data_IF_442140872944
#
_entry.id   IF_442140872944
#
_cell.length_a   1.000
_cell.length_b   1.000
_cell.length_c   1.000
_cell.angle_alpha   90.00
_cell.angle_beta   90.00
_cell.angle_gamma   90.00
#
_symmetry.space_group_name_H-M   'P 1'
#
loop_
_entity.id
_entity.type
_entity.pdbx_description
1 polymer ?
#
# COMPACT_ATOMS: atom_id res chain seq x y z
N UNK A 1 -13.31 -4.45 36.63
CA UNK A 1 -13.93 -4.01 34.89
C UNK A 1 -12.73 -4.72 33.92
N UNK A 2 -13.30 -5.90 33.33
CA UNK A 2 -12.34 -6.13 31.99
C UNK A 2 -12.41 -5.63 31.11
N UNK A 3 -10.77 -5.58 30.60
CA UNK A 3 -10.25 -5.08 29.26
C UNK A 3 -9.44 -6.37 28.68
N UNK A 4 -9.49 -7.11 28.05
CA UNK A 4 -8.65 -7.88 27.01
C UNK A 4 -7.57 -7.37 27.26
N UNK A 5 -6.71 -8.44 27.25
CA UNK A 5 -5.22 -8.43 27.03
C UNK A 5 -5.16 -9.07 25.67
N UNK A 6 -4.53 -8.31 24.73
CA UNK A 6 -4.25 -8.44 23.20
C UNK A 6 -3.15 -9.44 23.24
N UNK A 7 -3.72 -10.76 22.59
CA UNK A 7 -2.73 -11.56 22.63
C UNK A 7 -1.59 -11.48 21.58
N UNK A 8 -0.43 -10.77 21.47
CA UNK A 8 0.70 -10.45 20.58
C UNK A 8 1.28 -11.93 20.00
N UNK A 9 0.62 -13.11 19.65
CA UNK A 9 1.12 -14.19 18.49
C UNK A 9 2.44 -13.89 18.26
N UNK A 10 3.12 -13.75 18.56
CA UNK A 10 4.97 -13.68 17.44
C UNK A 10 5.00 -14.55 16.89
N UNK A 11 4.15 -14.24 15.07
CA UNK A 11 4.08 -15.26 14.34
C UNK A 11 5.29 -14.96 13.74
N UNK A 12 6.03 -15.29 12.35
CA UNK A 12 6.97 -15.09 11.85
C UNK A 12 6.12 -13.86 10.87
N UNK A 13 6.67 -12.93 10.59
CA UNK A 13 6.11 -12.45 9.53
C UNK A 13 5.64 -12.78 8.23
N UNK A 14 4.57 -12.36 7.50
CA UNK A 14 4.32 -13.37 6.03
C UNK A 14 5.22 -12.92 5.18
N UNK A 15 6.25 -14.00 4.02
CA UNK A 15 6.48 -13.30 3.26
C UNK A 15 5.45 -12.54 1.86
N UNK A 16 5.73 -11.68 1.66
CA UNK A 16 4.78 -11.12 0.45
C UNK A 16 5.25 -11.84 -1.17
N UNK A 17 4.51 -12.12 -1.62
CA UNK A 17 4.46 -12.86 -2.97
C UNK A 17 3.83 -11.62 -4.08
N UNK A 18 4.36 -12.05 -5.08
CA UNK A 18 3.60 -11.07 -6.48
C UNK A 18 2.11 -11.27 -6.44
N UNK A 19 1.42 -12.75 -6.20
CA UNK A 19 0.12 -13.03 -5.84
C UNK A 19 -0.02 -12.21 -4.71
N UNK A 20 0.31 -12.22 -3.73
CA UNK A 20 -0.39 -10.70 -2.38
C UNK A 20 -0.13 -9.41 -2.78
N UNK A 21 0.66 -9.27 -3.51
CA UNK A 21 0.63 -7.75 -4.15
C UNK A 21 -0.28 -6.84 -4.97
N UNK A 22 -0.56 -8.18 -6.19
CA UNK A 22 -1.75 -7.76 -6.79
C UNK A 22 -3.20 -8.12 -6.37
N UNK A 23 -3.32 -8.83 -5.30
CA UNK A 23 -4.70 -8.59 -4.07
C UNK A 23 -4.63 -7.56 -3.04
N UNK A 24 -3.32 -7.04 -2.92
CA UNK A 24 -3.05 -6.21 -2.06
C UNK A 24 -3.42 -4.55 -2.39
N UNK A 25 -3.04 -4.57 -3.97
CA UNK A 25 -3.19 -3.38 -4.61
C UNK A 25 -4.78 -3.61 -5.56
N UNK A 26 -5.18 -4.59 -5.44
CA UNK A 26 -6.86 -4.49 -6.24
C UNK A 26 -7.74 -3.99 -4.98
N UNK A 27 -7.52 -4.76 -3.45
CA UNK A 27 -8.18 -4.28 -2.27
C UNK A 27 -7.85 -2.32 -2.26
N UNK A 28 -6.94 -2.23 -2.50
CA UNK A 28 -6.30 -0.79 -2.13
C UNK A 28 -7.03 0.22 -3.19
N UNK A 29 -7.11 -0.26 -4.68
CA UNK A 29 -8.06 0.25 -5.23
C UNK A 29 -9.58 0.48 -5.43
N UNK A 30 -10.08 -0.75 -4.72
CA UNK A 30 -11.23 -0.44 -4.76
C UNK A 30 -12.01 -0.02 -2.75
N UNK A 31 -10.96 0.49 -2.64
CA UNK A 31 -11.23 1.00 -1.26
C UNK A 31 -11.12 2.52 -1.40
N UNK A 32 -11.72 3.28 -0.62
CA UNK A 32 -11.67 5.12 -1.26
C UNK A 32 -10.65 5.86 -0.07
N UNK A 33 -9.36 4.52 -0.16
CA UNK A 33 -8.14 4.76 0.53
C UNK A 33 -7.82 6.59 -0.18
N UNK A 34 -7.72 6.75 -1.33
CA UNK A 34 -7.64 8.11 -1.91
C UNK A 34 -8.51 9.08 -2.10
N UNK A 35 -10.19 8.56 -1.89
CA UNK A 35 -11.11 9.77 -1.67
C UNK A 35 -10.95 10.31 -0.07
N UNK A 36 -10.65 9.61 0.52
CA UNK A 36 -10.44 10.16 1.92
C UNK A 36 -9.03 11.20 2.18
N UNK A 37 -9.42 12.09 3.01
CA UNK A 37 -8.52 13.08 3.38
C UNK A 37 -7.02 12.63 3.98
N UNK A 38 -5.98 12.87 3.41
CA UNK A 38 -4.39 11.86 4.58
C UNK A 38 -4.54 12.33 5.98
N UNK A 39 -4.21 12.08 6.99
CA UNK A 39 -4.28 12.25 7.98
C UNK A 39 -5.79 11.89 9.00
N UNK A 40 -6.64 11.90 8.15
CA UNK A 40 -7.68 11.80 8.54
C UNK A 40 -7.94 10.15 9.75
N UNK A 41 -8.54 10.35 10.89
CA UNK A 41 -8.76 9.38 11.33
C UNK A 41 -9.80 8.19 10.21
N UNK A 42 -10.04 8.48 9.30
CA UNK A 42 -10.90 7.86 8.43
C UNK A 42 -10.29 6.92 7.53
N UNK A 43 -9.20 8.02 7.15
CA UNK A 43 -8.51 6.97 6.71
C UNK A 43 -7.54 6.14 7.34
N UNK A 44 -7.67 5.99 8.43
CA UNK A 44 -7.23 4.89 9.66
C UNK A 44 -7.91 3.83 9.57
N UNK A 45 -9.01 4.37 9.45
CA UNK A 45 -10.45 2.99 9.57
C UNK A 45 -10.18 2.03 8.15
N UNK A 46 -10.01 3.07 7.26
CA UNK A 46 -9.97 2.44 5.73
C UNK A 46 -8.60 1.31 6.33
N UNK A 47 -7.62 1.72 6.13
CA UNK A 47 -6.45 0.96 6.41
C UNK A 47 -6.72 -0.91 7.69
N UNK A 48 -7.29 -0.43 8.52
CA UNK A 48 -7.76 -1.41 9.10
C UNK A 48 -8.79 -2.20 8.61
N UNK A 49 -9.74 -1.63 7.56
CA UNK A 49 -11.12 -2.36 6.99
C UNK A 49 -10.15 -3.12 6.19
N UNK A 50 -8.78 -2.88 5.28
CA UNK A 50 -8.41 -3.65 4.37
C UNK A 50 -7.34 -4.34 4.86
N UNK A 51 -6.79 -4.63 5.82
CA UNK A 51 -6.29 -5.51 6.82
C UNK A 51 -7.45 -6.48 7.16
N UNK A 52 -8.39 -6.42 7.03
CA UNK A 52 -9.43 -7.32 8.28
C UNK A 52 -9.73 -8.69 6.69
N UNK A 53 -10.24 -7.70 5.58
CA UNK A 53 -10.64 -7.62 4.00
C UNK A 53 -9.37 -9.31 3.71
N UNK A 54 -8.12 -8.08 3.84
CA UNK A 54 -6.64 -9.34 3.45
C UNK A 54 -6.79 -10.51 4.41
N UNK A 55 -6.79 -10.55 5.65
CA UNK A 55 -6.22 -11.26 6.46
C UNK A 55 -8.01 -12.78 7.01
N UNK A 56 -9.38 -12.20 5.88
CA UNK A 56 -10.06 -13.19 5.76
C UNK A 56 -9.79 -14.07 4.33
N UNK A 57 -9.02 -13.65 3.47
CA UNK A 57 -8.52 -14.72 2.43
C UNK A 57 -7.89 -15.99 3.33
N UNK A 58 -7.85 -16.48 2.37
CA UNK A 58 -7.83 -18.75 2.61
C UNK A 58 -6.45 -18.47 1.57
N UNK A 59 -6.65 -17.98 0.56
CA UNK A 59 -5.37 -18.04 -0.28
C UNK A 59 -5.13 -17.55 -1.19
N UNK A 60 -3.73 -16.34 -1.13
CA UNK A 60 -3.08 -16.44 -0.37
C UNK A 60 -3.56 -15.92 1.08
N UNK A 61 -2.61 -16.72 1.86
CA UNK A 61 -3.37 -16.53 3.40
C UNK A 61 -2.42 -15.13 3.78
N UNK A 62 -3.08 -14.07 4.02
CA UNK A 62 -2.27 -12.94 5.00
C UNK A 62 -2.40 -12.97 6.12
N UNK A 63 -1.38 -12.27 6.45
CA UNK A 63 -0.83 -11.72 8.05
C UNK A 63 -0.13 -10.93 8.35
N UNK A 64 -0.88 -9.74 7.74
CA UNK A 64 -0.78 -8.37 7.43
C UNK A 64 -1.34 -7.25 8.74
N UNK A 65 -0.80 -6.48 8.82
CA UNK A 65 -1.47 -5.44 10.08
C UNK A 65 -1.10 -3.51 8.82
N UNK A 66 -2.26 -2.69 9.35
CA UNK A 66 -1.97 -1.29 8.66
C UNK A 66 -0.52 -0.85 9.09
N UNK A 67 0.26 -1.33 9.45
CA UNK A 67 1.77 -0.95 9.49
C UNK A 67 2.07 -1.68 8.25
N UNK A 68 2.16 -2.61 8.66
CA UNK A 68 2.91 -3.69 7.22
C UNK A 68 2.13 -3.31 5.87
N UNK A 69 1.02 -3.07 6.07
CA UNK A 69 -0.09 -2.43 4.87
C UNK A 69 1.22 -1.02 4.11
N UNK A 70 1.05 -0.08 5.03
CA UNK A 70 1.62 1.06 4.88
C UNK A 70 2.94 0.98 4.03
N UNK A 71 3.82 0.18 4.67
CA UNK A 71 5.12 0.16 4.41
C UNK A 71 5.51 -0.93 3.37
N UNK A 72 4.28 -1.63 3.12
CA UNK A 72 4.03 -2.57 1.59
C UNK A 72 3.99 -1.25 1.00
N UNK A 73 3.05 -1.06 0.55
CA UNK A 73 2.32 0.47 -0.34
C UNK A 73 4.21 1.68 -0.65
N UNK A 74 4.54 1.98 0.43
CA UNK A 74 5.61 2.84 0.08
C UNK A 74 6.50 2.01 -0.91
N UNK A 75 6.94 0.61 -0.58
CA UNK A 75 7.88 0.03 -0.99
C UNK A 75 7.74 -0.34 -2.58
N UNK A 76 6.34 -0.90 -2.94
CA UNK A 76 5.72 -1.13 -4.57
C UNK A 76 5.51 0.08 -4.87
N UNK A 77 5.61 2.00 -4.35
CA UNK A 77 5.43 2.93 -4.98
C UNK A 77 7.09 3.43 -5.17
N UNK A 78 7.68 2.79 -4.19
CA UNK A 78 9.12 3.29 -4.72
C UNK A 78 10.00 2.08 -5.69
N UNK A 79 9.84 1.33 -5.32
CA UNK A 79 10.01 0.29 -7.04
C UNK A 79 9.26 0.89 -7.82
N UNK A 80 8.38 1.26 -8.18
CA UNK A 80 7.35 1.77 -9.34
C UNK A 80 8.51 3.36 -10.19
N UNK A 81 8.61 3.95 -8.96
CA UNK A 81 9.70 5.33 -9.20
C UNK A 81 10.99 4.92 -9.42
N UNK A 82 11.22 4.08 -9.35
CA UNK A 82 13.13 3.70 -9.18
C UNK A 82 13.06 2.76 -10.83
N UNK A 83 11.82 2.07 -10.87
CA UNK A 83 11.66 1.42 -12.11
C UNK A 83 11.01 3.03 -13.52
N UNK A 84 10.56 3.44 -13.31
CA UNK A 84 10.28 4.56 -13.82
C UNK A 84 11.55 5.33 -14.41
N UNK A 85 12.43 5.80 -13.23
CA UNK A 85 13.58 6.60 -13.54
C UNK A 85 14.28 5.97 -14.00
N UNK A 86 14.48 4.23 -13.84
CA UNK A 86 15.45 3.25 -15.23
C UNK A 86 14.91 3.74 -16.35
N UNK A 87 13.74 3.51 -16.83
CA UNK A 87 13.12 3.96 -17.87
C UNK A 87 13.79 5.16 -18.62
N UNK A 88 13.33 5.79 -17.67
CA UNK A 88 13.38 7.46 -18.21
C UNK A 88 15.04 7.31 -18.73
N UNK A 89 15.69 7.20 -17.58
CA UNK A 89 17.17 6.90 -18.00
C UNK A 89 17.67 5.88 -18.80
N UNK A 90 17.22 4.79 -19.23
CA UNK A 90 17.32 3.95 -20.57
C UNK A 90 16.77 4.35 -21.81
N UNK A 91 15.67 5.47 -21.19
CA UNK A 91 14.94 5.93 -22.93
C UNK A 91 15.53 7.00 -23.10
N UNK A 92 16.28 7.78 -22.53
CA UNK A 92 17.26 9.02 -22.90
C UNK A 92 15.95 10.24 -23.28
N UNK A 93 14.81 10.22 -23.07
CA UNK A 93 13.94 11.38 -22.84
C UNK A 93 13.89 12.01 -21.41
N UNK A 94 14.86 13.33 -21.39
CA UNK A 94 14.63 13.89 -19.93
C UNK A 94 12.95 14.21 -20.13
N UNK A 95 12.34 14.16 -19.09
CA UNK A 95 11.08 14.99 -18.70
C UNK A 95 11.35 16.37 -18.72
N UNK A 96 10.93 17.01 -19.91
CA UNK A 96 10.69 18.07 -20.36
C UNK A 96 9.81 18.82 -19.26
N UNK A 97 10.91 19.28 -18.15
CA UNK A 97 10.18 19.91 -17.59
C UNK A 97 9.11 21.55 -17.99
N UNK A 98 9.15 21.57 -18.62
CA UNK A 98 8.66 23.09 -19.74
C UNK A 98 7.66 22.87 -20.50
N UNK A 99 6.33 22.55 -19.78
CA UNK A 99 5.00 22.99 -20.54
C UNK A 99 3.65 23.24 -19.82
N UNK A 100 3.71 22.87 -18.20
CA UNK A 100 2.41 23.45 -17.28
C UNK A 100 3.66 24.55 -16.25
N UNK A 101 4.81 24.81 -16.69
CA UNK A 101 4.95 26.09 -16.06
C UNK A 101 4.91 27.19 -17.00
N UNK A 102 4.70 27.01 -18.38
CA UNK A 102 4.42 28.42 -19.60
C UNK A 102 2.40 28.65 -19.34
N UNK A 103 2.13 27.84 -18.39
CA UNK A 103 0.10 28.25 -18.14
C UNK A 103 0.18 29.13 -17.20
N UNK A 104 1.35 29.72 -16.45
CA UNK A 104 0.87 30.96 -15.45
C UNK A 104 1.22 32.22 -16.00
#
# INVERSE_FOLDING_TARGET
MMTSTSTITTSKPMKWSDSHDILFAREVLVSSLYETRNGSPERGKVWDEIAENLNKLESPKFHVSKRSLRDRLNLLINRYKAKVREEDLASGISPDDDELSSML
#
